data_IF_938139335587
#
_entry.id   IF_938139335587
#
_cell.length_a   1.000
_cell.length_b   1.000
_cell.length_c   1.000
_cell.angle_alpha   90.00
_cell.angle_beta   90.00
_cell.angle_gamma   90.00
#
_symmetry.space_group_name_H-M   'P 1'
#
loop_
_entity.id
_entity.type
_entity.pdbx_description
1 polymer ?
#
# COMPACT_ATOMS: atom_id res chain seq x y z
N UNK A 1 15.20 -28.74 20.69
CA UNK A 1 16.22 -26.98 19.96
C UNK A 1 15.23 -26.03 20.43
N UNK A 2 15.57 -25.18 20.96
CA UNK A 2 14.68 -23.37 21.29
C UNK A 2 13.50 -22.80 20.84
N UNK A 3 12.49 -22.60 20.88
CA UNK A 3 11.78 -22.22 19.85
C UNK A 3 11.68 -20.30 20.55
N UNK A 4 12.73 -19.73 20.05
CA UNK A 4 12.75 -18.34 19.79
C UNK A 4 12.31 -17.79 18.71
N UNK A 5 11.46 -16.76 18.36
CA UNK A 5 10.95 -15.75 16.89
C UNK A 5 12.17 -15.05 17.02
N UNK A 6 12.16 -14.48 15.70
CA UNK A 6 12.95 -13.36 15.31
C UNK A 6 12.27 -13.32 13.58
N UNK A 7 11.27 -12.04 13.92
CA UNK A 7 10.99 -11.64 12.31
C UNK A 7 10.72 -9.98 13.04
N UNK A 8 10.92 -9.58 11.67
CA UNK A 8 10.37 -8.16 11.36
C UNK A 8 9.36 -7.93 10.56
N UNK A 9 8.93 -7.37 10.17
CA UNK A 9 7.61 -7.22 9.14
C UNK A 9 7.17 -5.28 9.00
N UNK A 10 7.48 -4.97 7.87
CA UNK A 10 7.61 -4.11 7.73
C UNK A 10 6.74 -2.89 6.32
N UNK A 11 5.99 -2.41 6.11
CA UNK A 11 5.10 -1.77 5.41
C UNK A 11 5.95 -0.07 5.02
N UNK A 12 6.60 0.42 4.09
CA UNK A 12 7.06 1.50 4.05
C UNK A 12 7.09 1.92 2.45
N UNK A 13 7.98 2.59 2.18
CA UNK A 13 8.29 3.40 1.23
C UNK A 13 9.89 3.43 1.08
N UNK A 14 10.48 2.67 -0.29
CA UNK A 14 11.84 3.66 -0.77
C UNK A 14 12.22 4.40 -0.97
N UNK A 15 13.45 4.92 -0.19
CA UNK A 15 13.72 6.35 -0.42
C UNK A 15 14.86 6.60 -1.28
N UNK A 16 15.57 5.49 -1.89
CA UNK A 16 16.45 5.56 -3.08
C UNK A 16 16.16 3.61 -3.86
N UNK A 17 16.61 4.30 -4.87
CA UNK A 17 16.55 3.07 -5.93
C UNK A 17 17.10 1.89 -5.45
N UNK A 18 16.86 0.69 -5.21
CA UNK A 18 17.71 -0.81 -5.30
C UNK A 18 19.02 -0.83 -5.37
N UNK A 19 19.64 -1.40 -4.44
CA UNK A 19 20.93 -1.33 -5.16
C UNK A 19 21.71 -2.53 -4.81
N UNK A 20 21.89 -3.11 -6.50
CA UNK A 20 22.32 -4.14 -6.68
C UNK A 20 23.73 -4.38 -6.27
N UNK A 21 23.94 -5.70 -5.72
CA UNK A 21 25.93 -5.74 -5.73
C UNK A 21 25.83 -7.61 -6.25
N UNK A 22 27.19 -7.57 -7.18
CA UNK A 22 27.31 -9.13 -7.46
C UNK A 22 28.49 -9.51 -6.87
N UNK A 23 28.41 -10.56 -6.58
CA UNK A 23 29.24 -11.14 -5.81
C UNK A 23 30.28 -11.88 -6.44
N UNK A 24 31.85 -12.44 -6.44
CA UNK A 24 32.72 -13.22 -7.31
C UNK A 24 32.21 -14.42 -7.06
N UNK A 25 31.34 -15.30 -6.57
CA UNK A 25 30.95 -16.83 -6.14
C UNK A 25 29.53 -16.75 -6.87
N UNK A 26 29.11 -15.33 -7.56
CA UNK A 26 27.66 -15.59 -8.20
C UNK A 26 26.69 -15.82 -8.17
N UNK A 27 27.00 -15.16 -6.40
CA UNK A 27 25.61 -14.69 -5.68
C UNK A 27 25.59 -13.05 -5.91
N UNK A 28 24.06 -12.46 -5.54
CA UNK A 28 23.92 -11.35 -5.57
C UNK A 28 23.05 -10.65 -4.59
N UNK A 29 22.95 -9.63 -4.09
CA UNK A 29 22.72 -9.37 -2.78
C UNK A 29 21.75 -7.64 -3.27
N UNK A 30 20.91 -7.59 -2.75
CA UNK A 30 20.03 -5.93 -3.00
C UNK A 30 19.83 -5.37 -1.39
N UNK A 31 20.28 -4.61 -1.84
CA UNK A 31 20.22 -3.60 -0.57
C UNK A 31 19.01 -2.57 -0.96
N UNK A 32 18.18 -2.51 0.18
CA UNK A 32 17.18 -1.60 0.03
C UNK A 32 16.95 -0.22 1.80
N UNK A 33 16.67 0.60 1.00
CA UNK A 33 16.31 1.87 2.37
C UNK A 33 14.75 2.02 2.52
N UNK A 34 14.08 1.94 3.56
CA UNK A 34 12.45 1.71 3.84
C UNK A 34 12.89 3.10 4.41
N UNK A 35 11.80 3.88 4.15
CA UNK A 35 10.62 4.63 5.60
C UNK A 35 9.53 4.17 6.16
N UNK A 36 9.36 4.43 7.19
CA UNK A 36 8.43 4.38 7.95
C UNK A 36 7.91 5.17 8.93
N UNK A 37 6.89 6.12 8.89
CA UNK A 37 6.56 7.18 9.66
C UNK A 37 5.34 7.05 10.26
N UNK A 38 5.39 7.62 11.44
CA UNK A 38 4.50 7.98 12.27
C UNK A 38 4.01 9.13 12.73
N UNK A 39 2.80 9.42 13.06
CA UNK A 39 2.15 10.89 13.63
C UNK A 39 1.27 10.60 14.61
N UNK A 40 1.67 11.86 15.80
CA UNK A 40 0.88 11.49 16.88
C UNK A 40 0.90 13.03 17.49
N UNK A 41 -0.32 13.24 18.41
CA UNK A 41 -0.35 14.53 18.98
C UNK A 41 0.09 14.37 20.21
N UNK A 42 0.83 15.82 20.69
CA UNK A 42 1.69 16.28 21.82
C UNK A 42 0.54 16.24 22.60
N UNK A 43 1.20 15.66 23.77
CA UNK A 43 0.24 15.56 25.07
C UNK A 43 0.22 16.80 25.59
N UNK A 44 1.25 17.28 25.47
CA UNK A 44 1.96 18.79 26.34
C UNK A 44 1.55 20.13 25.67
N UNK A 45 1.94 19.87 24.65
CA UNK A 45 1.57 21.16 23.44
C UNK A 45 0.20 21.33 22.92
N UNK A 46 -0.12 20.00 22.63
CA UNK A 46 -0.98 19.67 21.77
C UNK A 46 -0.62 19.62 20.45
N UNK A 47 0.01 20.05 19.84
CA UNK A 47 0.61 19.74 18.21
C UNK A 47 0.57 18.33 17.75
N UNK A 48 0.18 18.60 16.61
CA UNK A 48 1.09 17.26 15.50
C UNK A 48 2.12 17.16 15.14
N UNK A 49 2.93 16.06 16.06
CA UNK A 49 4.53 15.60 15.43
C UNK A 49 3.93 14.13 14.51
N UNK A 50 5.57 14.53 13.84
CA UNK A 50 5.77 12.84 12.73
C UNK A 50 7.18 12.63 12.89
N UNK A 51 7.31 10.97 13.47
CA UNK A 51 8.98 10.71 13.30
C UNK A 51 8.58 9.77 11.65
N UNK A 52 9.59 9.79 11.39
CA UNK A 52 10.35 8.50 10.04
C UNK A 52 11.18 7.86 10.74
N UNK A 53 11.16 6.75 10.97
CA UNK A 53 12.56 5.45 11.14
C UNK A 53 12.67 5.02 9.84
N UNK A 54 14.31 4.96 9.51
CA UNK A 54 14.61 4.39 8.58
C UNK A 54 15.39 3.20 8.71
N UNK A 55 14.76 2.06 7.32
CA UNK A 55 15.45 0.64 7.72
C UNK A 55 16.40 -0.11 6.35
N UNK A 56 17.65 -0.33 6.97
CA UNK A 56 18.40 -0.98 6.46
C UNK A 56 17.83 -2.31 5.71
N UNK A 57 17.44 -2.97 4.54
CA UNK A 57 17.12 -3.87 4.17
C UNK A 57 18.15 -5.06 3.46
N UNK A 58 18.62 -6.21 3.41
CA UNK A 58 19.62 -6.78 2.72
C UNK A 58 18.51 -8.57 2.37
N UNK A 59 19.06 -7.79 0.69
CA UNK A 59 17.99 -9.11 0.44
C UNK A 59 18.94 -10.16 -0.01
N UNK A 60 19.38 -11.27 0.35
CA UNK A 60 20.29 -12.33 -0.76
C UNK A 60 19.16 -13.76 -0.82
N UNK A 61 17.62 -13.65 -1.26
CA UNK A 61 17.30 -14.94 -1.90
C UNK A 61 17.18 -14.40 -3.19
N UNK A 62 17.90 -14.74 -4.08
CA UNK A 62 17.88 -14.68 -5.47
C UNK A 62 16.56 -14.21 -6.30
N UNK A 63 15.51 -15.03 -6.07
CA UNK A 63 14.66 -14.99 -6.63
C UNK A 63 13.82 -13.27 -6.05
N UNK A 64 13.75 -12.94 -5.10
CA UNK A 64 14.04 -11.70 -4.82
C UNK A 64 14.91 -10.40 -4.81
N UNK A 65 15.35 -10.52 -5.11
CA UNK A 65 16.74 -9.84 -5.69
C UNK A 65 16.30 -9.50 -7.01
N UNK A 66 16.36 -10.29 -7.90
CA UNK A 66 15.58 -10.08 -8.98
C UNK A 66 14.40 -9.60 -9.18
N UNK A 67 13.28 -9.70 -8.13
CA UNK A 67 11.69 -8.66 -8.45
C UNK A 67 12.53 -7.50 -7.25
N UNK A 68 13.34 -7.30 -7.04
CA UNK A 68 13.69 -6.06 -6.47
C UNK A 68 14.42 -4.76 -7.59
N UNK A 69 15.50 -5.65 -8.16
CA UNK A 69 16.09 -5.31 -9.24
C UNK A 69 15.16 -4.60 -10.35
N UNK A 70 13.73 -5.67 -10.76
CA UNK A 70 13.24 -5.24 -12.25
C UNK A 70 12.45 -4.49 -11.67
N UNK A 71 11.55 -4.73 -10.84
CA UNK A 71 10.47 -3.87 -10.34
C UNK A 71 10.23 -2.67 -9.32
N UNK A 72 11.52 -2.60 -8.56
CA UNK A 72 11.15 -1.56 -7.47
C UNK A 72 12.29 -0.51 -8.26
N UNK A 73 11.89 1.00 -7.47
CA UNK A 73 12.30 2.06 -7.66
C UNK A 73 12.17 3.25 -6.42
N UNK A 74 12.85 3.98 -6.06
CA UNK A 74 12.63 5.33 -5.26
C UNK A 74 11.35 5.52 -5.25
N UNK A 75 10.86 5.47 -4.58
CA UNK A 75 8.91 5.55 -3.62
C UNK A 75 8.20 4.30 -3.51
N UNK A 76 8.92 3.62 -4.10
CA UNK A 76 7.75 2.01 -4.27
C UNK A 76 7.48 2.09 -2.97
N UNK A 77 6.06 1.40 -2.95
CA UNK A 77 5.71 0.68 -1.44
C UNK A 77 5.84 -0.48 -1.16
N UNK A 78 5.92 -1.01 -0.57
CA UNK A 78 6.36 -3.03 -0.42
C UNK A 78 6.18 -3.04 1.09
N UNK A 79 5.71 -4.65 1.31
CA UNK A 79 6.00 -5.19 2.78
C UNK A 79 7.07 -5.99 2.86
N UNK A 80 7.31 -5.78 3.53
CA UNK A 80 8.56 -6.71 3.74
C UNK A 80 8.96 -7.43 5.04
N UNK A 81 9.09 -8.79 4.98
CA UNK A 81 8.95 -9.80 6.04
C UNK A 81 10.46 -10.22 5.72
N UNK A 82 11.25 -10.50 7.14
CA UNK A 82 12.67 -10.90 7.54
C UNK A 82 13.36 -10.64 8.90
N UNK A 83 14.33 -10.86 9.17
CA UNK A 83 14.77 -11.17 10.31
C UNK A 83 15.73 -10.18 11.12
N UNK A 84 15.85 -9.77 11.83
CA UNK A 84 16.58 -8.83 12.69
C UNK A 84 18.34 -9.40 12.90
N UNK A 85 19.48 -8.70 12.65
CA UNK A 85 20.80 -9.09 12.02
C UNK A 85 21.62 -8.23 12.67
N UNK A 86 22.72 -8.28 13.22
CA UNK A 86 23.77 -6.69 13.61
C UNK A 86 24.76 -8.06 12.79
N UNK A 87 25.39 -7.33 12.42
CA UNK A 87 27.07 -7.99 11.84
C UNK A 87 28.09 -6.53 12.45
N UNK A 88 29.78 -7.64 12.99
CA UNK A 88 30.43 -6.63 13.43
C UNK A 88 30.95 -6.38 12.24
N UNK A 89 31.77 -5.21 11.67
CA UNK A 89 32.70 -5.20 10.71
C UNK A 89 33.83 -4.20 11.42
N UNK A 90 34.89 -4.23 10.61
CA UNK A 90 36.16 -2.76 11.33
C UNK A 90 36.04 -1.73 9.61
N UNK A 91 36.08 -0.91 10.06
CA UNK A 91 36.66 0.16 9.40
C UNK A 91 37.83 0.93 9.50
N UNK A 92 38.19 1.60 8.18
CA UNK A 92 39.51 1.44 7.84
C UNK A 92 40.93 2.34 8.78
N UNK A 93 40.14 2.52 10.15
CA UNK A 93 40.83 3.11 11.27
C UNK A 93 41.16 1.87 12.00
N UNK A 94 40.61 0.33 11.69
CA UNK A 94 40.48 -0.57 12.39
C UNK A 94 39.57 -0.86 13.46
N UNK A 95 38.84 -0.08 13.62
CA UNK A 95 37.72 0.18 14.71
C UNK A 95 36.12 -0.82 14.60
N UNK A 96 35.93 -1.18 15.46
CA UNK A 96 34.78 -2.38 15.64
C UNK A 96 33.68 -1.79 14.81
N UNK A 97 32.68 -1.40 14.08
CA UNK A 97 31.38 -1.34 13.81
C UNK A 97 30.35 -2.09 13.82
N UNK A 98 29.16 -2.03 14.34
CA UNK A 98 28.08 -2.87 14.52
C UNK A 98 27.10 -1.78 13.48
N UNK A 99 26.05 -2.67 12.99
CA UNK A 99 25.38 -2.59 11.77
C UNK A 99 24.23 -3.73 11.40
N UNK A 100 23.20 -3.51 12.17
CA UNK A 100 21.34 -4.03 11.74
C UNK A 100 21.11 -3.85 11.05
N UNK A 101 20.23 -4.48 10.39
CA UNK A 101 19.73 -5.13 9.11
C UNK A 101 18.65 -5.80 9.33
N UNK A 102 17.73 -5.77 8.76
CA UNK A 102 16.73 -6.30 8.00
C UNK A 102 17.10 -7.72 6.87
N UNK A 103 17.22 -8.53 7.50
CA UNK A 103 17.80 -9.89 6.59
C UNK A 103 17.29 -10.99 5.88
N UNK A 104 16.52 -10.86 4.74
CA UNK A 104 15.95 -11.90 4.12
C UNK A 104 16.79 -12.67 3.14
N UNK A 105 16.87 -14.08 3.65
CA UNK A 105 17.92 -15.54 3.58
C UNK A 105 16.26 -16.38 2.97
N UNK A 106 16.73 -17.23 2.12
CA UNK A 106 16.31 -18.45 2.03
C UNK A 106 14.55 -18.28 1.75
N UNK A 107 13.89 -19.34 1.84
CA UNK A 107 12.43 -19.32 1.88
C UNK A 107 11.62 -18.47 3.04
N UNK A 108 12.65 -17.63 4.02
CA UNK A 108 11.82 -17.18 5.52
C UNK A 108 11.69 -15.69 5.18
N UNK A 109 12.19 -15.64 3.67
CA UNK A 109 11.83 -13.81 3.64
C UNK A 109 10.52 -13.54 2.59
N UNK A 110 10.36 -12.25 2.65
CA UNK A 110 8.87 -12.00 1.88
C UNK A 110 8.93 -10.63 1.38
N UNK A 111 8.81 -10.39 0.10
CA UNK A 111 9.22 -9.39 -0.30
C UNK A 111 7.73 -8.95 -1.02
N UNK A 112 6.64 -7.91 -0.95
CA UNK A 112 5.26 -7.64 -2.15
C UNK A 112 5.24 -6.66 -1.88
N UNK A 113 5.42 -6.64 -3.73
CA UNK A 113 4.87 -4.91 -4.16
C UNK A 113 3.49 -4.76 -3.72
N UNK A 114 3.28 -3.17 -3.16
CA UNK A 114 2.28 -2.68 -2.78
C UNK A 114 2.09 -1.73 -3.52
N UNK A 115 2.54 -1.28 -4.50
CA UNK A 115 2.17 -0.47 -5.71
C UNK A 115 1.16 -1.00 -6.53
N UNK A 116 0.03 -0.03 -6.98
CA UNK A 116 -0.86 -0.33 -7.09
C UNK A 116 -0.04 -0.55 -9.49
N UNK A 117 -0.84 -1.54 -10.05
CA UNK A 117 -0.03 -1.66 -11.81
C UNK A 117 -0.02 -0.32 -12.03
N UNK A 118 1.21 -0.23 -12.73
CA UNK A 118 1.66 0.87 -13.78
C UNK A 118 0.68 0.90 -14.89
N UNK A 119 -0.65 1.42 -15.00
CA UNK A 119 -1.70 1.09 -16.42
C UNK A 119 -2.78 1.18 -15.41
N UNK A 120 -3.57 1.50 -14.57
CA UNK A 120 -4.53 1.92 -13.81
C UNK A 120 -4.75 3.24 -13.59
N UNK A 121 -4.60 4.15 -14.93
CA UNK A 121 -5.15 5.99 -14.89
C UNK A 121 -6.36 5.75 -14.62
N UNK A 122 -6.56 6.11 -13.19
CA UNK A 122 -8.11 6.65 -12.74
C UNK A 122 -8.57 7.68 -13.58
N UNK A 123 -9.42 7.23 -14.16
CA UNK A 123 -10.53 8.32 -14.91
C UNK A 123 -10.74 9.08 -14.19
N UNK A 124 -10.24 10.16 -13.81
CA UNK A 124 -10.97 11.67 -12.78
C UNK A 124 -9.86 12.71 -13.89
N UNK A 125 -11.16 13.08 -14.26
CA UNK A 125 -11.15 14.55 -15.01
C UNK A 125 -11.11 14.78 -16.30
N UNK A 126 -12.26 15.37 -16.66
CA UNK A 126 -12.69 15.33 -18.38
C UNK A 126 -14.17 15.93 -18.59
N UNK A 127 -14.75 17.09 -17.48
CA UNK A 127 -15.97 17.31 -18.19
C UNK A 127 -15.32 18.79 -18.98
N UNK A 128 -16.41 18.27 -20.15
CA UNK A 128 -15.94 19.08 -21.28
C UNK A 128 -17.09 19.28 -22.52
N UNK A 129 -18.33 20.31 -22.06
CA UNK A 129 -19.00 20.54 -23.22
C UNK A 129 -18.87 21.29 -24.17
N UNK A 130 -18.79 21.07 -25.43
CA UNK A 130 -18.61 21.77 -25.99
C UNK A 130 -19.70 20.97 -27.50
N UNK A 131 -20.66 21.28 -27.89
CA UNK A 131 -20.85 22.81 -28.71
C UNK A 131 -20.38 22.78 -29.90
N UNK A 132 -21.52 22.35 -31.18
CA UNK A 132 -21.12 22.29 -32.50
C UNK A 132 -22.20 21.70 -33.80
N UNK A 133 -23.19 21.72 -33.92
CA UNK A 133 -24.24 21.67 -34.68
C UNK A 133 -23.90 21.21 -36.25
N UNK A 134 -25.29 20.66 -36.96
CA UNK A 134 -25.39 20.60 -38.20
C UNK A 134 -26.68 20.64 -38.01
N UNK A 135 -27.33 21.72 -38.97
CA UNK A 135 -28.71 22.01 -39.82
C UNK A 135 -28.74 20.77 -41.30
N UNK A 136 -29.95 19.97 -41.16
CA UNK A 136 -29.79 19.57 -42.74
C UNK A 136 -31.60 18.94 -42.41
N UNK A 137 -32.42 19.80 -43.42
CA UNK A 137 -33.09 19.04 -44.46
C UNK A 137 -34.69 18.73 -43.60
N UNK A 138 -35.38 19.30 -44.62
CA UNK A 138 -37.05 18.66 -44.55
C UNK A 138 -37.45 17.49 -44.89
N UNK A 139 -38.37 16.59 -44.29
CA UNK A 139 -38.89 15.26 -44.90
C UNK A 139 -40.46 15.36 -43.69
N UNK A 140 -41.58 15.73 -43.93
CA UNK A 140 -43.05 15.36 -43.95
C UNK A 140 -43.21 14.29 -43.16
N UNK A 141 -44.59 14.48 -42.26
CA UNK A 141 -45.04 13.01 -42.24
C UNK A 141 -46.14 13.26 -40.80
N UNK A 142 -47.39 13.67 -40.72
CA UNK A 142 -48.35 13.88 -39.78
C UNK A 142 -48.71 12.58 -39.40
N UNK A 143 -49.53 12.26 -38.30
CA UNK A 143 -50.32 11.88 -37.81
C UNK A 143 -50.99 11.87 -36.50
N UNK A 144 -52.20 12.31 -36.53
CA UNK A 144 -52.95 12.62 -35.16
C UNK A 144 -53.49 11.68 -34.49
N UNK A 145 -53.67 11.37 -33.54
CA UNK A 145 -55.02 10.47 -32.51
C UNK A 145 -53.93 10.07 -31.46
N UNK A 146 -54.68 10.53 -30.10
CA UNK A 146 -55.70 10.54 -29.09
C UNK A 146 -56.39 8.98 -28.26
N UNK A 147 -56.34 9.86 -27.17
CA UNK A 147 -56.77 8.90 -26.25
C UNK A 147 -55.47 7.95 -25.21
N UNK A 148 -55.85 8.34 -24.14
CA UNK A 148 -56.92 8.37 -22.83
C UNK A 148 -56.65 7.23 -21.57
N UNK A 149 -56.51 6.98 -20.65
CA UNK A 149 -56.32 6.10 -20.14
C UNK A 149 -55.40 6.47 -18.84
N UNK A 150 -56.77 6.65 -17.39
CA UNK A 150 -56.33 7.08 -16.04
C UNK A 150 -56.43 6.18 -14.74
N UNK A 151 -55.42 5.44 -14.09
CA UNK A 151 -56.04 4.61 -12.87
C UNK A 151 -54.52 4.20 -12.23
N UNK A 152 -54.18 4.70 -10.87
CA UNK A 152 -54.86 4.37 -10.06
C UNK A 152 -54.46 3.32 -8.71
N UNK A 153 -53.87 4.34 -7.39
CA UNK A 153 -53.93 3.60 -6.32
C UNK A 153 -52.78 2.58 -6.24
N UNK A 154 -52.09 2.60 -4.78
CA UNK A 154 -52.37 2.66 -3.49
C UNK A 154 -51.78 1.92 -2.48
N UNK A 155 -51.25 2.30 -1.28
CA UNK A 155 -50.96 1.10 0.20
C UNK A 155 -49.25 0.54 -0.41
N UNK A 156 -49.09 0.54 1.19
CA UNK A 156 -49.69 0.64 2.41
C UNK A 156 -47.91 0.69 3.53
N UNK A 157 -48.41 0.88 4.70
CA UNK A 157 -47.20 1.53 5.56
C UNK A 157 -47.17 0.20 6.55
N UNK A 158 -46.22 0.32 7.38
CA UNK A 158 -45.29 -0.19 8.89
C UNK A 158 -43.91 0.36 8.77
N UNK A 159 -43.19 0.90 9.88
CA UNK A 159 -43.61 0.52 11.10
C UNK A 159 -42.72 -0.58 12.00
N UNK A 160 -41.50 0.11 12.62
CA UNK A 160 -40.80 -1.35 13.45
C UNK A 160 -39.54 -0.37 14.24
N UNK A 161 -39.03 -0.63 15.50
CA UNK A 161 -38.45 -0.26 16.36
C UNK A 161 -37.57 -1.25 16.42
N UNK A 162 -35.97 -0.88 17.70
CA UNK A 162 -35.42 -1.73 18.60
C UNK A 162 -34.12 -2.28 17.90
N UNK A 163 -33.01 -2.55 18.44
CA UNK A 163 -32.22 -1.97 19.63
C UNK A 163 -31.08 -2.41 19.19
N UNK A 164 -30.01 -1.51 19.72
CA UNK A 164 -29.35 -2.13 21.28
C UNK A 164 -27.92 -2.90 21.09
N UNK A 165 -26.45 -2.19 20.82
CA UNK A 165 -25.68 -2.57 20.92
C UNK A 165 -24.63 -2.51 22.13
N UNK A 166 -24.96 -2.43 23.51
CA UNK A 166 -24.50 -2.05 24.43
C UNK A 166 -23.89 -3.35 25.30
N UNK A 167 -23.47 -3.98 24.83
CA UNK A 167 -22.90 -5.39 25.75
C UNK A 167 -21.38 -5.92 24.92
N UNK A 168 -20.85 -5.01 24.30
CA UNK A 168 -19.43 -6.06 24.25
C UNK A 168 -17.94 -5.51 25.05
N UNK A 169 -18.42 -5.14 25.95
CA UNK A 169 -17.25 -4.31 27.28
C UNK A 169 -16.83 -5.05 28.19
N UNK A 170 -17.86 -6.29 28.34
CA UNK A 170 -17.23 -7.21 29.45
C UNK A 170 -17.11 -8.45 29.59
N UNK A 171 -15.65 -9.08 29.21
CA UNK A 171 -15.08 -9.77 30.02
C UNK A 171 -13.56 -10.64 29.09
N UNK A 172 -12.51 -9.71 29.38
CA UNK A 172 -10.97 -10.05 28.82
C UNK A 172 -10.41 -10.41 30.61
N UNK A 173 -10.27 -11.61 30.91
CA UNK A 173 -9.71 -11.97 32.26
C UNK A 173 -8.18 -11.95 32.13
N UNK A 174 -7.87 -11.28 32.85
CA UNK A 174 -6.18 -11.35 33.01
C UNK A 174 -5.32 -12.70 33.53
#
# INVERSE_FOLDING_TARGET
>A
MAGSLNKVMLIGNLGADPEVRSFQNGGKVCNLRIATSETWKDRNTGERQERTEWHNVAIFSEGLVNVAENYLKKGSKVYIEGKLQTRKWQDQSGQDRYTTEVVLRGYDGTLTMLDGAPGGGGRSGGGGGYGGGQNGGSGGGGWNQGGGGSGGGSGGSGGGQGGGYDDLDDDIPF
#
